data_IF_242449284265
#
_entry.id   IF_242449284265
#
_cell.length_a   1.000
_cell.length_b   1.000
_cell.length_c   1.000
_cell.angle_alpha   90.00
_cell.angle_beta   90.00
_cell.angle_gamma   90.00
#
_symmetry.space_group_name_H-M   'P 1'
#
loop_
_entity.id
_entity.type
_entity.pdbx_description
1 polymer ?
#
# COMPACT_ATOMS: atom_id res chain seq x y z
N UNK A 1 28.50 -23.37 -23.10
CA UNK A 1 27.03 -23.62 -22.07
C UNK A 1 27.00 -22.84 -20.53
N UNK A 2 28.82 -23.04 -19.55
CA UNK A 2 28.58 -22.73 -18.67
C UNK A 2 28.18 -21.17 -17.93
N UNK A 3 28.32 -20.24 -19.03
CA UNK A 3 28.34 -18.60 -18.98
C UNK A 3 26.51 -18.63 -19.13
N UNK A 4 26.08 -18.82 -20.03
CA UNK A 4 24.30 -19.07 -19.79
C UNK A 4 23.89 -19.10 -18.69
N UNK A 5 24.22 -20.00 -18.60
CA UNK A 5 23.48 -21.13 -16.80
C UNK A 5 23.48 -19.83 -15.53
N UNK A 6 24.64 -19.63 -15.43
CA UNK A 6 25.38 -18.30 -14.47
C UNK A 6 24.49 -17.09 -14.72
N UNK A 7 24.31 -16.49 -16.01
CA UNK A 7 23.53 -15.44 -16.16
C UNK A 7 21.64 -15.72 -16.02
N UNK A 8 21.68 -17.09 -16.20
CA UNK A 8 19.91 -17.18 -15.51
C UNK A 8 19.95 -17.53 -14.67
N UNK A 9 20.76 -18.16 -13.55
CA UNK A 9 20.72 -17.97 -12.16
C UNK A 9 21.24 -17.14 -11.26
N UNK A 10 21.93 -16.14 -11.89
CA UNK A 10 21.33 -14.71 -11.65
C UNK A 10 20.75 -13.84 -11.83
N UNK A 11 19.92 -13.86 -12.70
CA UNK A 11 18.11 -13.21 -13.11
C UNK A 11 17.48 -14.10 -12.21
N UNK A 12 17.59 -15.23 -12.10
CA UNK A 12 16.09 -15.22 -11.13
C UNK A 12 16.81 -15.05 -9.77
N UNK A 13 18.01 -15.36 -9.23
CA UNK A 13 17.98 -14.66 -8.01
C UNK A 13 17.72 -13.37 -7.78
N UNK A 14 18.04 -12.65 -8.54
CA UNK A 14 17.67 -11.10 -8.58
C UNK A 14 16.08 -10.87 -8.59
N UNK A 15 15.22 -11.91 -10.01
CA UNK A 15 14.16 -11.84 -9.32
C UNK A 15 13.46 -12.19 -8.57
N UNK A 16 13.79 -13.18 -7.54
CA UNK A 16 13.61 -13.36 -6.78
C UNK A 16 13.50 -12.87 -5.15
N UNK A 17 14.46 -12.05 -5.16
CA UNK A 17 15.05 -11.27 -4.17
C UNK A 17 13.92 -10.19 -4.00
N UNK A 18 13.70 -9.04 -5.15
CA UNK A 18 13.23 -8.24 -5.56
C UNK A 18 11.62 -8.77 -5.27
N UNK A 19 11.04 -10.15 -5.86
CA UNK A 19 9.87 -10.50 -5.34
C UNK A 19 9.47 -10.57 -3.34
N UNK A 20 10.30 -10.73 -3.31
CA UNK A 20 10.75 -10.97 -1.32
C UNK A 20 10.34 -9.29 -1.01
N UNK A 21 11.41 -8.80 -1.63
CA UNK A 21 11.09 -7.31 -0.82
C UNK A 21 9.51 -6.89 -0.89
N UNK A 22 8.79 -7.00 -2.02
CA UNK A 22 8.02 -6.56 -2.62
C UNK A 22 6.86 -7.42 -2.10
N UNK A 23 7.15 -8.53 -1.24
CA UNK A 23 6.22 -9.25 -0.40
C UNK A 23 5.93 -8.54 0.84
N UNK A 24 7.96 -8.61 1.90
CA UNK A 24 7.91 -8.00 2.59
C UNK A 24 7.53 -6.61 2.96
N UNK A 25 7.18 -5.79 2.39
CA UNK A 25 6.56 -4.14 2.48
C UNK A 25 5.40 -4.22 2.32
N UNK A 26 4.74 -5.33 1.18
CA UNK A 26 3.25 -5.12 1.05
C UNK A 26 2.44 -5.90 2.56
N UNK A 27 3.26 -6.61 3.21
CA UNK A 27 2.55 -7.06 4.42
C UNK A 27 2.80 -6.22 5.64
N UNK A 28 4.05 -5.78 5.42
CA UNK A 28 4.10 -4.36 6.63
C UNK A 28 3.11 -3.35 6.25
N UNK A 29 2.88 -3.17 5.45
CA UNK A 29 1.81 -2.25 4.63
C UNK A 29 0.63 -2.61 5.21
N UNK A 30 0.10 -3.58 4.75
CA UNK A 30 -1.56 -4.52 5.42
C UNK A 30 -1.53 -4.64 6.68
N UNK A 31 -0.30 -5.23 7.56
CA UNK A 31 -0.50 -5.08 9.19
C UNK A 31 -0.76 -3.88 10.16
N UNK A 32 -0.31 -2.82 9.57
CA UNK A 32 -0.88 -1.10 9.60
C UNK A 32 -1.95 -0.88 9.18
N UNK A 33 -2.45 -1.32 7.79
CA UNK A 33 -3.27 -0.60 7.64
C UNK A 33 -4.55 -1.42 7.95
N UNK A 34 -4.10 -2.96 8.60
CA UNK A 34 -5.37 -3.60 9.66
C UNK A 34 -5.62 -3.24 11.06
N UNK A 35 -4.37 -2.58 11.55
CA UNK A 35 -4.20 -1.93 13.03
C UNK A 35 -4.44 -0.67 13.24
N UNK A 36 -4.35 -0.08 11.81
CA UNK A 36 -5.14 1.38 12.48
C UNK A 36 -6.44 2.19 11.23
N UNK A 37 -6.36 1.74 10.18
CA UNK A 37 -7.97 1.95 9.25
C UNK A 37 -8.56 0.49 9.14
N UNK A 38 -8.48 -0.60 9.10
CA UNK A 38 -9.13 -1.46 9.37
C UNK A 38 -10.38 -1.84 10.29
N UNK A 39 -9.17 -1.37 11.47
CA UNK A 39 -9.85 -1.59 13.32
C UNK A 39 -10.93 -0.33 13.73
N UNK A 40 -10.21 0.97 12.91
CA UNK A 40 -11.08 2.40 12.96
C UNK A 40 -12.04 2.45 12.31
N UNK A 41 -11.97 2.35 10.79
CA UNK A 41 -13.54 2.29 10.23
C UNK A 41 -14.00 1.38 9.53
N UNK A 42 -13.72 0.06 9.91
CA UNK A 42 -14.01 -1.31 9.30
C UNK A 42 -14.07 -1.48 7.89
N UNK A 43 -13.27 -0.97 6.89
CA UNK A 43 -13.10 -0.56 5.99
C UNK A 43 -12.19 -1.78 5.15
N UNK A 44 -12.31 -2.46 3.99
CA UNK A 44 -11.87 -3.71 4.09
C UNK A 44 -10.47 -2.85 3.05
N UNK A 45 -9.53 -3.83 3.19
CA UNK A 45 -7.78 -3.07 2.24
C UNK A 45 -7.98 -2.92 0.39
N UNK A 46 -9.06 -4.10 -0.19
CA UNK A 46 -9.99 -3.83 -1.06
C UNK A 46 -11.12 -2.81 -1.66
N UNK A 47 -11.66 -2.81 -0.35
CA UNK A 47 -12.73 -1.22 -0.56
C UNK A 47 -12.11 -0.08 -0.45
N UNK A 48 -11.19 0.22 0.30
CA UNK A 48 -10.45 1.22 0.36
C UNK A 48 -9.48 2.62 -0.92
N UNK A 49 -9.30 1.45 -1.88
CA UNK A 49 -8.79 2.42 -3.56
C UNK A 49 -10.57 2.71 -3.96
N UNK A 50 -10.99 1.78 -3.68
CA UNK A 50 -12.55 1.95 -4.54
C UNK A 50 -13.25 2.90 -3.34
N UNK A 51 -13.28 3.14 -2.85
CA UNK A 51 -14.22 4.26 -1.71
C UNK A 51 -12.99 5.92 -2.24
N UNK A 52 -11.84 5.91 -2.24
CA UNK A 52 -10.98 7.16 -2.78
C UNK A 52 -10.92 7.21 -4.36
N UNK A 53 -11.60 6.13 -5.22
CA UNK A 53 -12.07 6.44 -6.71
C UNK A 53 -10.60 6.38 -7.34
N UNK A 54 -9.64 5.60 -6.52
CA UNK A 54 -8.57 5.60 -7.31
C UNK A 54 -8.16 4.10 -7.75
N UNK A 55 -8.01 4.58 -9.51
CA UNK A 55 -7.41 3.20 -10.41
C UNK A 55 -6.40 2.86 -10.93
N UNK A 56 -5.13 4.11 -10.32
CA UNK A 56 -3.86 3.79 -10.98
C UNK A 56 -3.05 4.05 -9.67
N UNK A 57 -1.89 3.57 -9.39
CA UNK A 57 -0.44 3.90 -9.02
C UNK A 57 -0.59 5.54 -8.63
N UNK A 58 -0.06 5.85 -9.60
CA UNK A 58 -0.03 7.37 -9.99
C UNK A 58 -1.28 8.76 -9.46
N UNK A 59 -2.38 8.21 -9.75
CA UNK A 59 -3.48 8.61 -8.45
C UNK A 59 -3.27 8.49 -6.96
N UNK A 60 -3.18 7.11 -6.92
CA UNK A 60 -2.66 6.99 -5.52
C UNK A 60 -0.84 7.96 -4.95
N UNK A 61 -0.30 7.77 -5.28
CA UNK A 61 0.77 8.69 -5.00
C UNK A 61 0.58 9.87 -4.61
N UNK A 62 -0.46 10.60 -5.74
CA UNK A 62 -0.55 11.67 -5.62
C UNK A 62 -1.57 12.52 -4.37
N UNK A 63 -2.14 11.49 -3.63
CA UNK A 63 -3.39 11.23 -2.12
C UNK A 63 -2.30 11.32 -1.53
N UNK A 64 -0.87 10.35 -1.39
CA UNK A 64 0.20 10.17 -0.43
C UNK A 64 0.76 11.72 -0.20
N UNK A 65 0.86 12.84 -0.97
CA UNK A 65 1.98 14.03 -1.10
C UNK A 65 1.07 14.62 -0.28
N UNK A 66 2.57 15.66 0.63
CA UNK A 66 1.68 16.53 1.79
C UNK A 66 1.62 15.61 2.74
N UNK A 67 2.14 14.39 3.47
CA UNK A 67 1.90 13.95 4.77
C UNK A 67 0.33 13.46 4.42
N UNK A 68 0.04 12.67 3.22
CA UNK A 68 -1.55 12.43 2.80
C UNK A 68 -2.67 13.16 3.21
N UNK A 69 -2.11 14.40 2.84
CA UNK A 69 -3.20 15.83 3.15
C UNK A 69 -4.34 15.61 1.99
N UNK A 70 -4.42 15.39 1.05
CA UNK A 70 -5.27 15.15 -0.23
C UNK A 70 -6.07 13.88 0.39
N UNK A 71 -5.14 13.01 0.91
CA UNK A 71 -6.02 12.03 1.21
C UNK A 71 -6.94 11.59 2.36
N UNK A 72 -6.53 12.69 3.48
CA UNK A 72 -7.13 12.76 4.50
C UNK A 72 -8.86 13.77 4.17
N UNK A 73 -8.51 14.91 3.65
CA UNK A 73 -9.78 15.88 2.93
C UNK A 73 -10.49 15.05 2.27
N UNK A 74 -9.83 13.84 1.64
CA UNK A 74 -11.25 13.13 0.69
C UNK A 74 -11.66 12.04 1.78
N UNK A 75 -10.88 11.50 2.77
CA UNK A 75 -11.94 10.53 3.70
C UNK A 75 -12.79 11.44 4.30
N UNK A 76 -12.47 12.48 4.75
CA UNK A 76 -13.28 13.44 5.76
C UNK A 76 -14.82 13.97 4.77
N UNK A 77 -14.62 14.32 3.09
CA UNK A 77 -15.59 14.76 2.76
C UNK A 77 -16.04 13.74 2.09
N UNK A 78 -15.78 12.26 2.15
CA UNK A 78 -16.63 11.24 2.08
C UNK A 78 -17.23 10.34 3.31
N UNK A 79 -17.35 11.36 4.47
CA UNK A 79 -18.00 10.79 6.04
C UNK A 79 -17.09 9.63 6.12
N UNK A 80 -15.67 9.33 5.92
CA UNK A 80 -14.88 8.47 6.68
C UNK A 80 -14.03 9.14 7.56
N UNK A 81 -14.47 9.80 8.55
CA UNK A 81 -13.66 10.78 9.53
C UNK A 81 -12.51 9.40 10.46
N UNK A 82 -12.87 8.20 10.39
CA UNK A 82 -12.30 7.46 11.62
C UNK A 82 -11.05 7.39 10.48
N UNK A 83 -11.35 6.76 9.16
CA UNK A 83 -10.24 6.42 8.53
C UNK A 83 -9.33 7.71 8.41
N UNK A 84 -9.62 8.97 7.90
CA UNK A 84 -8.78 10.35 7.89
C UNK A 84 -8.28 10.27 8.95
N UNK A 85 -8.84 10.14 10.24
CA UNK A 85 -7.37 10.38 11.58
C UNK A 85 -6.85 9.06 11.59
N UNK A 86 -6.89 7.89 10.85
CA UNK A 86 -5.92 6.79 11.73
C UNK A 86 -5.04 7.05 9.90
N UNK A 87 -4.79 7.42 9.14
CA UNK A 87 -4.38 8.01 7.98
C UNK A 87 -3.32 9.04 8.89
N UNK A 88 -3.69 9.82 9.52
CA UNK A 88 -3.03 10.99 9.96
C UNK A 88 -1.91 10.25 11.29
N UNK A 89 -2.44 9.72 12.27
CA UNK A 89 -1.95 8.82 13.09
C UNK A 89 -0.64 7.90 12.44
N UNK A 90 -1.56 7.26 11.21
CA UNK A 90 -0.09 6.41 10.28
C UNK A 90 1.16 7.67 9.88
N UNK A 91 0.31 9.08 9.26
CA UNK A 91 1.35 10.13 8.95
C UNK A 91 2.50 10.73 10.04
N UNK A 92 1.67 11.05 11.23
CA UNK A 92 2.82 11.25 12.60
C UNK A 92 4.10 10.10 13.00
N UNK A 93 3.42 8.90 12.33
CA UNK A 93 4.46 7.74 12.59
C UNK A 93 5.17 7.43 11.63
N UNK A 94 5.53 8.09 10.45
CA UNK A 94 6.49 8.39 9.11
C UNK A 94 5.91 6.33 8.60
N UNK A 95 4.87 6.39 8.91
CA UNK A 95 4.17 4.92 8.02
C UNK A 95 3.63 4.88 6.91
N UNK A 96 3.33 6.47 6.33
CA UNK A 96 2.44 6.41 5.10
C UNK A 96 3.08 5.46 3.93
N UNK A 97 4.42 5.28 3.85
CA UNK A 97 5.22 4.96 2.69
C UNK A 97 4.60 3.21 2.37
N UNK A 98 4.91 2.72 3.71
CA UNK A 98 4.10 1.52 4.11
C UNK A 98 2.74 1.11 3.62
N UNK A 99 1.81 2.10 4.35
CA UNK A 99 0.07 2.36 3.64
C UNK A 99 0.22 1.77 2.06
N UNK A 100 1.05 3.41 1.31
CA UNK A 100 1.22 3.09 0.00
C UNK A 100 1.55 2.02 -0.69
N UNK A 101 2.73 1.68 -0.11
CA UNK A 101 3.26 0.36 -0.50
C UNK A 101 2.31 -1.00 -0.91
N UNK A 102 1.34 -1.02 -0.03
CA UNK A 102 0.21 -1.84 0.40
C UNK A 102 -1.21 -1.51 -0.72
N UNK A 103 -1.40 -0.56 -0.44
CA UNK A 103 -2.90 0.23 -1.43
C UNK A 103 -2.05 0.10 -2.98
N UNK A 104 -0.84 0.26 -2.92
CA UNK A 104 -0.58 0.11 -5.05
C UNK A 104 -0.22 -1.48 -5.13
N UNK A 105 0.24 -2.40 -4.26
CA UNK A 105 0.23 -3.90 -4.24
C UNK A 105 -1.76 -3.93 -4.34
N UNK A 106 -2.28 -3.42 -4.30
CA UNK A 106 -3.74 -3.64 -4.27
C UNK A 106 -4.06 -3.57 -5.42
N UNK A 107 -3.84 -2.54 -5.90
CA UNK A 107 -4.06 -1.78 -7.62
C UNK A 107 -3.80 -2.57 -8.25
N UNK A 108 -2.36 -3.09 -8.49
CA UNK A 108 -0.86 -3.94 -8.76
C UNK A 108 -2.21 -5.42 -8.87
N UNK A 109 -3.23 -5.60 -8.51
CA UNK A 109 -3.62 -6.85 -8.74
C UNK A 109 -3.30 -8.18 -7.12
N UNK A 110 -2.62 -7.50 -6.11
CA UNK A 110 -2.37 -8.53 -4.89
C UNK A 110 -3.93 -8.08 -4.17
N UNK A 111 -3.99 -9.26 -3.99
CA UNK A 111 -5.33 -9.48 -3.50
C UNK A 111 -4.86 -9.73 -1.75
N UNK A 112 -5.27 -8.92 -0.93
CA UNK A 112 -5.17 -8.61 0.77
C UNK A 112 -5.27 -10.51 0.82
N UNK A 113 -4.15 -10.92 1.86
CA UNK A 113 -4.87 -11.83 2.65
C UNK A 113 -5.79 -11.66 3.37
N UNK A 114 -6.99 -12.13 3.46
CA UNK A 114 -8.40 -11.03 4.66
C UNK A 114 -8.07 -11.87 5.40
#
# INVERSE_FOLDING_TARGET
MRRFAKMVVAGLLLASVSASVAMADYNKGFKYYQKYVKKASGIKGSEFPKILGVQTPDQLEALFKDNAKPLIEKLEKSGHKKAAKAVEKIAKKHKLKDLEDFLVGILNGKIPAG
#
